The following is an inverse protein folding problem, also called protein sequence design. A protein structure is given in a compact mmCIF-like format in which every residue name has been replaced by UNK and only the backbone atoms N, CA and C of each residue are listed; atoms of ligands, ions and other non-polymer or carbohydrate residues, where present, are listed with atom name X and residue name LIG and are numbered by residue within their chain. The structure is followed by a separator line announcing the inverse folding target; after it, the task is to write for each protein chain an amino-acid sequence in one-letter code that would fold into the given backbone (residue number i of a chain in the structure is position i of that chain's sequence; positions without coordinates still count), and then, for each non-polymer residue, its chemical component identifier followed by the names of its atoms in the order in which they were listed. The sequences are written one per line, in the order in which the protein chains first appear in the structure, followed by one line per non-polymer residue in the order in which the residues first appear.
data_IF_815755542637
#
_entry.id   IF_815755542637
#
_cell.length_a   1.000
_cell.length_b   1.000
_cell.length_c   1.000
_cell.angle_alpha   90.00
_cell.angle_beta   90.00
_cell.angle_gamma   90.00
#
_symmetry.space_group_name_H-M   'P 1'
#
loop_
_entity.id
_entity.type
_entity.pdbx_description
1 polymer ?
#
# COMPACT_ATOMS: atom_id res chain seq x y z
N UNK A 1 36.91 14.66 16.73
CA UNK A 1 36.17 15.50 14.70
C UNK A 1 37.01 14.32 13.83
N UNK A 2 36.51 12.98 13.21
CA UNK A 2 37.34 12.40 12.79
C UNK A 2 36.58 12.65 11.03
N UNK A 3 37.70 12.79 10.40
CA UNK A 3 37.59 12.60 9.29
C UNK A 3 37.05 11.46 8.53
N UNK A 4 35.82 11.51 8.19
CA UNK A 4 35.22 10.78 6.94
C UNK A 4 36.33 10.12 6.01
N UNK A 5 36.80 9.18 5.75
CA UNK A 5 37.91 8.71 5.12
C UNK A 5 37.20 8.82 3.33
N UNK A 6 37.50 9.44 2.03
CA UNK A 6 37.55 9.83 1.07
C UNK A 6 36.62 8.50 0.02
N UNK A 7 37.36 7.08 0.76
CA UNK A 7 36.52 5.86 0.57
C UNK A 7 34.87 5.87 0.65
N UNK A 8 34.52 6.40 1.84
CA UNK A 8 33.01 6.08 2.63
C UNK A 8 32.05 7.24 1.90
N UNK A 9 33.07 8.08 1.30
CA UNK A 9 32.53 9.33 0.50
C UNK A 9 32.03 8.89 -0.74
N UNK A 10 32.49 8.65 -1.61
CA UNK A 10 32.05 7.62 -2.96
C UNK A 10 31.54 6.92 -2.77
N UNK A 11 31.32 5.64 -1.83
CA UNK A 11 30.76 4.58 -2.04
C UNK A 11 29.30 5.64 -1.35
N UNK A 12 29.28 6.06 -0.38
CA UNK A 12 27.64 6.68 -0.03
C UNK A 12 26.47 7.90 -1.33
N UNK A 13 27.79 8.12 -1.74
CA UNK A 13 27.29 8.42 -3.51
C UNK A 13 26.83 7.39 -4.05
N UNK A 14 27.78 6.61 -4.44
CA UNK A 14 27.12 5.59 -5.32
C UNK A 14 25.82 5.23 -4.89
N UNK A 15 25.36 4.18 -3.59
CA UNK A 15 24.15 3.99 -2.69
C UNK A 15 22.91 5.05 -3.15
N UNK A 16 23.50 6.61 -2.63
CA UNK A 16 22.05 7.46 -3.23
C UNK A 16 22.06 7.49 -4.30
N UNK A 17 23.04 7.51 -5.31
CA UNK A 17 22.15 7.72 -6.76
C UNK A 17 21.72 6.60 -7.10
N UNK A 18 22.15 4.55 -6.60
CA UNK A 18 21.33 4.15 -7.11
C UNK A 18 20.30 3.89 -6.00
N UNK A 19 19.86 4.82 -5.40
CA UNK A 19 18.59 4.97 -4.53
C UNK A 19 17.56 5.66 -5.44
N UNK A 20 18.06 6.67 -6.08
CA UNK A 20 17.43 8.14 -6.70
C UNK A 20 17.21 7.01 -7.86
N UNK A 21 17.77 6.32 -8.43
CA UNK A 21 17.41 6.07 -9.96
C UNK A 21 16.44 4.54 -9.40
N UNK A 22 16.22 3.97 -8.77
CA UNK A 22 15.60 2.93 -8.07
C UNK A 22 14.00 4.21 -7.84
N UNK A 23 13.96 4.95 -6.96
CA UNK A 23 12.63 5.64 -6.92
C UNK A 23 12.44 6.50 -7.90
N UNK A 24 13.62 6.94 -8.62
CA UNK A 24 12.68 7.66 -10.47
C UNK A 24 11.77 5.98 -11.06
N UNK A 25 12.33 5.02 -11.09
CA UNK A 25 12.03 3.69 -12.01
C UNK A 25 10.73 3.45 -11.38
N UNK A 26 10.98 3.90 -10.29
CA UNK A 26 9.65 3.19 -9.05
C UNK A 26 8.19 3.99 -9.35
N UNK A 27 8.33 5.47 -9.55
CA UNK A 27 7.61 6.23 -10.04
C UNK A 27 7.04 6.59 -11.36
N UNK A 28 8.22 5.91 -12.08
CA UNK A 28 7.84 6.11 -13.44
C UNK A 28 6.66 4.91 -13.56
N UNK A 29 6.80 3.90 -12.95
CA UNK A 29 5.92 2.84 -13.20
C UNK A 29 5.00 2.97 -12.73
N UNK A 30 4.78 3.37 -11.38
CA UNK A 30 3.33 3.76 -10.58
C UNK A 30 2.73 5.00 -12.13
N UNK A 31 3.52 5.87 -12.44
CA UNK A 31 2.72 6.93 -13.17
C UNK A 31 1.79 6.23 -14.84
N UNK A 32 3.01 4.62 -14.89
CA UNK A 32 1.81 4.15 -15.86
C UNK A 32 1.14 3.20 -15.55
N UNK A 33 0.70 2.43 -13.88
CA UNK A 33 -0.04 1.64 -13.96
C UNK A 33 -1.08 2.83 -13.27
N UNK A 34 -0.98 3.74 -12.70
CA UNK A 34 -2.21 5.15 -12.57
C UNK A 34 -3.05 5.55 -13.83
N UNK A 35 -1.99 5.71 -15.03
CA UNK A 35 -2.82 6.00 -16.23
C UNK A 35 -3.67 4.63 -16.92
N UNK A 36 -3.30 3.29 -16.17
CA UNK A 36 -4.25 2.39 -16.75
C UNK A 36 -5.00 2.46 -16.10
N UNK A 37 -5.53 1.94 -14.86
CA UNK A 37 -6.44 1.91 -13.99
C UNK A 37 -7.25 3.12 -14.09
N UNK A 38 -6.92 4.48 -14.39
CA UNK A 38 -8.24 5.13 -14.67
C UNK A 38 -8.41 5.41 -16.10
N UNK A 39 -7.66 4.32 -17.02
CA UNK A 39 -8.68 4.49 -18.18
C UNK A 39 -9.49 3.38 -17.96
N UNK A 40 -8.86 2.08 -17.75
CA UNK A 40 -10.17 0.91 -17.41
C UNK A 40 -11.19 1.60 -16.78
N UNK A 41 -11.01 2.33 -15.85
CA UNK A 41 -12.11 1.84 -14.67
C UNK A 41 -13.34 3.13 -15.28
N UNK A 42 -12.77 4.02 -16.34
CA UNK A 42 -13.57 4.94 -16.88
C UNK A 42 -14.91 4.81 -16.83
N UNK A 43 -15.69 5.41 -16.29
CA UNK A 43 -17.11 5.60 -15.69
C UNK A 43 -17.57 4.20 -15.52
N UNK A 44 -16.70 3.60 -14.44
CA UNK A 44 -16.87 1.83 -13.67
C UNK A 44 -17.62 2.72 -12.53
N UNK A 45 -18.61 2.35 -11.71
CA UNK A 45 -19.07 2.90 -10.41
C UNK A 45 -19.28 1.57 -9.44
N UNK A 46 -19.19 -0.03 -10.59
CA UNK A 46 -19.28 -0.76 -9.34
C UNK A 46 -17.84 -1.18 -7.87
N UNK A 47 -18.05 -0.41 -7.14
CA UNK A 47 -16.88 -0.65 -5.94
C UNK A 47 -15.99 -2.07 -5.97
N UNK A 48 -16.71 -3.33 -6.16
CA UNK A 48 -16.23 -4.26 -6.11
C UNK A 48 -15.11 -4.37 -7.44
N UNK A 49 -15.68 -4.19 -8.77
CA UNK A 49 -14.82 -4.38 -9.82
C UNK A 49 -13.80 -3.37 -9.84
N UNK A 50 -14.33 -2.16 -9.51
CA UNK A 50 -12.84 -1.35 -8.92
C UNK A 50 -11.68 -1.29 -7.87
N UNK A 51 -12.39 -2.00 -7.24
CA UNK A 51 -11.25 -2.80 -6.12
C UNK A 51 -10.63 -4.11 -6.28
N UNK A 52 -11.14 -4.99 -7.26
CA UNK A 52 -10.59 -5.91 -8.30
C UNK A 52 -9.43 -5.31 -9.33
N UNK A 53 -10.04 -4.23 -10.25
CA UNK A 53 -8.77 -4.26 -11.27
C UNK A 53 -7.82 -3.69 -10.31
N UNK A 54 -7.55 -2.60 -9.56
CA UNK A 54 -6.33 -1.91 -8.98
C UNK A 54 -5.64 -2.99 -8.63
N UNK A 55 -6.28 -3.89 -7.99
CA UNK A 55 -5.51 -4.62 -6.57
C UNK A 55 -5.01 -5.61 -8.07
N UNK A 56 -5.61 -6.25 -9.40
CA UNK A 56 -4.90 -6.71 -10.40
C UNK A 56 -3.82 -6.17 -10.70
N UNK A 57 -4.17 -4.82 -11.01
CA UNK A 57 -3.26 -4.12 -12.23
C UNK A 57 -1.76 -3.39 -11.14
N UNK A 58 -1.77 -3.22 -9.78
CA UNK A 58 -1.04 -3.03 -8.98
C UNK A 58 -0.01 -3.83 -8.56
N UNK A 59 -0.52 -4.93 -8.28
CA UNK A 59 0.03 -6.29 -8.40
C UNK A 59 1.00 -6.82 -9.49
N UNK A 60 0.43 -6.97 -10.01
CA UNK A 60 1.19 -6.89 -11.62
C UNK A 60 2.44 -6.00 -12.09
N UNK A 61 1.99 -4.92 -11.60
CA UNK A 61 3.51 -3.65 -11.70
C UNK A 61 4.54 -3.69 -10.89
N UNK A 62 4.13 -4.89 -10.00
CA UNK A 62 5.44 -4.60 -9.45
C UNK A 62 5.50 -6.10 -8.52
N UNK A 63 6.78 -6.97 -8.68
CA UNK A 63 6.79 -8.31 -8.68
C UNK A 63 7.47 -8.86 -7.34
N UNK A 64 7.50 -7.46 -6.59
CA UNK A 64 8.27 -7.14 -4.83
C UNK A 64 6.32 -7.60 -4.26
N UNK A 65 5.23 -7.33 -4.67
CA UNK A 65 4.24 -7.48 -4.14
C UNK A 65 3.71 -8.25 -4.10
N UNK A 66 4.02 -9.34 -2.70
CA UNK A 66 3.45 -10.26 -2.08
C UNK A 66 2.17 -10.99 -1.81
N UNK A 67 1.61 -9.98 -1.07
CA UNK A 67 0.06 -9.64 -1.13
C UNK A 67 -0.36 -7.91 -1.53
N UNK A 68 -1.53 -8.06 -2.11
CA UNK A 68 -2.12 -6.63 -2.37
C UNK A 68 -3.48 -6.36 -2.54
N UNK A 69 -4.33 -5.62 -1.83
CA UNK A 69 -5.92 -5.74 -1.95
C UNK A 69 -6.44 -4.89 -1.22
N UNK A 70 -7.92 -5.06 -0.56
CA UNK A 70 -8.56 -4.15 0.15
C UNK A 70 -8.91 -4.94 1.29
N UNK A 71 -9.10 -4.37 2.58
CA UNK A 71 -9.76 -4.60 3.85
C UNK A 71 -11.05 -3.17 3.85
N UNK A 72 -12.04 -4.16 3.53
CA UNK A 72 -13.59 -3.19 3.70
C UNK A 72 -13.57 -3.08 4.90
N UNK A 73 -14.57 -1.89 5.56
CA UNK A 73 -15.46 -1.58 6.71
C UNK A 73 -16.64 -2.43 6.97
N UNK A 74 -16.68 -3.22 8.12
CA UNK A 74 -18.25 -4.15 7.53
C UNK A 74 -18.97 -3.08 8.17
N UNK A 75 -20.19 -3.19 7.04
CA UNK A 75 -21.02 -2.16 7.40
C UNK A 75 -22.08 -2.87 8.70
N UNK A 76 -21.97 -4.33 8.90
CA UNK A 76 -22.71 -4.76 10.06
C UNK A 76 -21.86 -4.50 11.32
N UNK A 77 -20.19 -3.93 11.19
CA UNK A 77 -19.85 -3.87 12.49
C UNK A 77 -18.65 -2.34 12.19
N UNK A 78 -18.92 -1.38 11.99
CA UNK A 78 -18.11 -0.29 12.16
C UNK A 78 -16.81 0.09 12.47
N UNK A 79 -16.09 -1.17 13.40
CA UNK A 79 -14.90 -0.96 13.99
C UNK A 79 -14.22 -2.20 13.47
N UNK A 80 -14.65 -2.57 12.64
CA UNK A 80 -14.14 -4.09 11.81
C UNK A 80 -13.70 -3.87 10.79
N UNK A 81 -12.96 -4.39 10.03
CA UNK A 81 -12.51 -4.84 8.63
C UNK A 81 -12.90 -6.36 8.33
N UNK A 82 -13.50 -6.50 7.09
CA UNK A 82 -13.54 -7.63 6.42
C UNK A 82 -12.91 -7.33 5.06
N UNK A 83 -12.37 -8.63 4.96
CA UNK A 83 -11.08 -8.87 3.23
C UNK A 83 -12.42 -8.95 2.49
N UNK A 84 -11.90 -8.16 1.24
CA UNK A 84 -12.13 -7.25 0.37
C UNK A 84 -11.66 -7.87 -1.00
N UNK A 85 -11.83 -7.56 -1.99
CA UNK A 85 -10.69 -8.03 -3.58
C UNK A 85 -9.17 -8.06 -2.80
N UNK A 86 -8.37 -9.37 -3.52
CA UNK A 86 -7.28 -8.80 -3.35
C UNK A 86 -6.66 -10.37 -4.61
N UNK A 87 -5.00 -10.26 -4.07
CA UNK A 87 -4.22 -11.15 -4.56
C UNK A 87 -3.52 -11.04 -3.75
N UNK A 88 -3.06 -12.95 -3.92
CA UNK A 88 -1.92 -12.91 -2.87
C UNK A 88 -2.30 -14.52 -2.47
N UNK A 89 -1.61 -15.06 -0.63
CA UNK A 89 -2.43 -16.00 -0.28
C UNK A 89 -3.41 -15.68 0.19
N UNK A 90 -4.06 -16.64 1.25
CA UNK A 90 -4.89 -16.14 2.49
C UNK A 90 -4.40 -15.54 3.21
N UNK A 91 -5.08 -14.66 3.50
CA UNK A 91 -4.83 -13.34 4.77
C UNK A 91 -5.99 -13.31 5.79
N UNK A 92 -5.99 -12.73 7.08
CA UNK A 92 -6.97 -12.65 7.95
C UNK A 92 -8.11 -12.12 6.84
N UNK A 93 -9.59 -13.03 7.21
CA UNK A 93 -10.75 -12.79 6.94
C UNK A 93 -11.31 -11.38 7.73
N UNK A 94 -10.96 -10.70 8.93
CA UNK A 94 -11.61 -10.10 9.54
C UNK A 94 -10.28 -9.41 10.34
N UNK A 95 -10.72 -7.92 10.74
CA UNK A 95 -9.41 -7.36 11.70
C UNK A 95 -9.85 -6.13 12.03
N UNK A 96 -9.78 -5.99 13.61
CA UNK A 96 -10.61 -5.16 14.12
C UNK A 96 -9.63 -3.61 14.16
N UNK A 97 -10.11 -2.73 14.44
CA UNK A 97 -9.77 -1.30 14.32
C UNK A 97 -8.66 -1.37 15.56
N UNK A 98 -7.24 -0.84 15.20
CA UNK A 98 -6.47 -0.33 15.87
C UNK A 98 -5.13 -1.78 16.38
N UNK A 99 -5.66 -2.72 16.09
CA UNK A 99 -5.22 -4.15 15.61
C UNK A 99 -4.15 -4.52 14.03
N UNK A 100 -3.17 -5.17 14.32
CA UNK A 100 -1.88 -5.24 13.18
C UNK A 100 -1.97 -3.70 12.76
N UNK A 101 -1.50 -3.74 11.91
CA UNK A 101 -0.61 -2.37 10.57
C UNK A 101 -2.25 -2.54 10.08
N UNK A 102 -2.89 -2.68 9.36
CA UNK A 102 -4.07 -2.50 8.73
C UNK A 102 -5.66 -2.04 10.02
N UNK A 103 -5.12 -2.36 10.90
CA UNK A 103 -6.03 -2.04 12.01
C UNK A 103 -6.00 -0.50 12.34
N UNK A 104 -4.30 -0.30 12.54
CA UNK A 104 -4.33 1.08 12.82
C UNK A 104 -4.31 2.13 11.93
N UNK A 105 -3.96 1.37 10.61
CA UNK A 105 -4.43 2.24 9.52
C UNK A 105 -5.79 2.85 9.47
N UNK A 106 -6.62 1.49 9.48
CA UNK A 106 -7.94 2.25 9.40
C UNK A 106 -8.69 3.35 11.09
N UNK A 107 -8.15 2.66 12.29
CA UNK A 107 -8.22 3.81 13.30
C UNK A 107 -7.86 4.90 13.62
N UNK A 108 -6.43 5.31 12.72
CA UNK A 108 -5.26 6.55 12.88
C UNK A 108 -5.62 7.31 11.69
N UNK A 109 -6.88 6.21 10.51
CA UNK A 109 -7.12 7.47 9.30
C UNK A 109 -5.52 7.76 8.63
N UNK A 110 -4.61 6.91 8.38
CA UNK A 110 -3.23 7.58 8.41
C UNK A 110 -2.53 6.41 7.63
N UNK A 111 -1.59 6.75 6.52
CA UNK A 111 -0.79 5.76 5.61
C UNK A 111 0.31 5.19 6.51
N UNK A 112 0.41 3.72 7.10
CA UNK A 112 1.24 3.04 7.77
C UNK A 112 2.41 2.56 6.88
N UNK A 113 3.46 2.94 6.79
CA UNK A 113 4.92 2.81 5.97
C UNK A 113 5.76 1.77 7.22
N UNK A 114 5.37 0.11 6.92
CA UNK A 114 6.48 0.00 8.01
C UNK A 114 7.54 -0.84 7.12
N UNK A 115 8.66 -0.46 7.73
CA UNK A 115 10.07 -1.41 7.06
C UNK A 115 9.88 -3.02 7.59
N UNK A 116 9.39 -3.04 8.71
CA UNK A 116 9.61 -4.45 9.33
C UNK A 116 8.59 -5.00 10.09
N UNK A 117 7.41 -5.58 9.38
CA UNK A 117 6.38 -5.89 10.54
C UNK A 117 6.48 -6.81 11.87
N UNK A 118 7.43 -7.48 11.58
CA UNK A 118 8.02 -8.36 12.99
C UNK A 118 8.16 -7.42 14.27
N UNK A 119 8.55 -5.96 13.99
CA UNK A 119 9.18 -5.36 14.92
C UNK A 119 7.85 -4.26 14.99
N UNK A 120 6.65 -4.30 14.38
CA UNK A 120 5.52 -3.32 14.68
C UNK A 120 4.71 -4.13 15.76
N UNK A 121 4.25 -2.74 16.83
CA UNK A 121 3.82 -2.96 18.16
C UNK A 121 2.17 -4.16 17.74
N UNK A 122 2.24 -4.66 18.56
CA UNK A 122 0.78 -5.48 18.18
C UNK A 122 0.90 -6.15 16.68
N UNK A 123 1.53 -6.25 16.33
CA UNK A 123 1.92 -7.22 14.93
C UNK A 123 0.65 -8.53 14.87
N UNK A 124 -0.14 -8.38 13.97
CA UNK A 124 -1.44 -9.82 13.63
C UNK A 124 -0.67 -10.66 12.54
N UNK A 125 0.16 -11.18 12.79
CA UNK A 125 0.86 -11.79 11.61
C UNK A 125 -0.14 -12.46 10.23
N UNK A 126 -1.36 -11.74 9.23
CA UNK A 126 -1.98 -12.59 8.65
C UNK A 126 -1.42 -13.94 7.84
N UNK A 127 -0.10 -13.45 6.95
CA UNK A 127 0.60 -14.38 6.55
C UNK A 127 2.08 -14.25 6.75
N UNK A 128 3.11 -15.43 7.45
CA UNK A 128 4.25 -14.87 8.17
C UNK A 128 5.63 -14.80 7.10
N UNK A 129 5.08 -14.76 5.92
CA UNK A 129 5.85 -14.50 5.00
C UNK A 129 6.08 -12.36 4.65
N UNK A 130 5.34 -11.83 4.97
CA UNK A 130 5.41 -10.78 5.30
C UNK A 130 6.47 -10.45 6.00
N UNK A 131 6.99 -9.26 5.37
CA UNK A 131 8.52 -8.79 6.37
C UNK A 131 8.18 -7.33 6.32
N UNK A 132 7.52 -6.72 4.81
CA UNK A 132 7.31 -5.26 4.86
C UNK A 132 6.22 -5.23 4.70
N UNK A 133 5.03 -4.04 4.94
CA UNK A 133 4.02 -3.69 4.51
C UNK A 133 3.69 -2.15 4.25
N UNK A 134 2.95 -1.66 3.15
CA UNK A 134 2.21 -0.59 3.38
C UNK A 134 0.79 -0.81 3.26
N UNK A 135 0.21 0.16 3.87
CA UNK A 135 -1.20 0.18 4.45
C UNK A 135 -1.84 1.31 4.07
N UNK A 136 -3.19 2.04 3.23
CA UNK A 136 -3.20 2.95 2.69
C UNK A 136 -4.65 3.23 2.88
N UNK A 137 -5.05 4.35 3.93
CA UNK A 137 -6.62 4.31 4.07
C UNK A 137 -7.44 4.19 2.74
N UNK A 138 -8.43 4.39 2.48
CA UNK A 138 -9.17 4.66 1.50
C UNK A 138 -10.74 5.08 2.08
N UNK A 139 -10.46 6.38 1.74
CA UNK A 139 -12.13 6.92 2.26
C UNK A 139 -13.09 7.48 1.01
N UNK A 140 -14.78 7.68 1.17
CA UNK A 140 -15.31 8.08 0.27
C UNK A 140 -15.37 9.78 0.02
N UNK A 141 -16.13 10.10 -1.04
CA UNK A 141 -15.98 11.76 -1.45
C UNK A 141 -16.74 12.27 -0.53
N UNK A 142 -17.48 11.75 0.53
CA UNK A 142 -17.45 12.28 2.05
C UNK A 142 -17.14 12.26 3.19
N UNK A 143 -15.58 11.64 2.86
CA UNK A 143 -14.60 11.69 4.11
C UNK A 143 -14.74 10.26 4.94
N UNK A 144 -15.77 9.44 4.35
CA UNK A 144 -16.06 8.47 5.10
C UNK A 144 -14.81 6.96 5.19
N UNK A 145 -14.32 6.85 6.07
CA UNK A 145 -13.52 5.54 5.72
C UNK A 145 -14.51 4.23 4.59
N UNK A 146 -13.90 3.80 3.83
CA UNK A 146 -14.80 2.44 3.25
C UNK A 146 -13.84 0.96 3.26
N UNK A 147 -12.27 1.54 3.58
CA UNK A 147 -11.54 0.17 3.85
C UNK A 147 -10.28 1.08 3.81
N UNK A 148 -8.93 -0.40 3.88
CA UNK A 148 -7.49 0.11 3.84
C UNK A 148 -7.06 -0.63 2.67
N UNK A 149 -6.50 0.12 1.97
CA UNK A 149 -5.53 -0.96 0.48
C UNK A 149 -4.47 -1.18 1.30
N UNK A 150 -3.88 -2.80 1.50
CA UNK A 150 -2.77 -2.68 1.96
C UNK A 150 -1.92 -4.11 0.79
N UNK A 151 -0.74 -3.93 1.14
CA UNK A 151 0.33 -3.87 0.09
C UNK A 151 1.84 -4.67 1.10
N UNK A 152 1.63 -6.00 1.15
CA UNK A 152 2.77 -7.11 1.77
C UNK A 152 3.77 -6.98 0.79
N UNK A 153 5.31 -7.20 1.65
CA UNK A 153 6.54 -8.02 0.34
C UNK A 153 6.84 -8.90 1.88
N UNK A 154 7.39 -9.76 0.86
CA UNK A 154 8.76 -10.76 1.34
C UNK A 154 9.56 -10.04 1.84
N UNK A 155 10.71 -9.51 1.45
CA UNK A 155 11.13 -8.56 1.59
C UNK A 155 11.19 -7.08 2.78
N UNK A 156 12.18 -7.37 3.44
CA UNK A 156 12.30 -5.58 4.35
C UNK A 156 12.34 -4.60 3.54
N UNK A 157 12.00 -3.55 4.35
CA UNK A 157 12.09 -2.05 3.53
C UNK A 157 11.99 -2.29 2.25
N UNK A 158 10.46 -2.89 1.76
CA UNK A 158 10.16 -2.57 0.32
C UNK A 158 9.88 -1.69 -0.32
N UNK A 159 9.06 -0.85 0.86
CA UNK A 159 8.09 0.36 0.38
C UNK A 159 9.00 1.55 1.10
N UNK A 160 8.52 2.67 0.60
CA UNK A 160 8.68 4.06 0.82
C UNK A 160 7.99 5.07 0.60
N UNK A 161 8.53 6.43 0.72
CA UNK A 161 7.54 7.61 0.52
C UNK A 161 6.96 7.45 -0.63
N UNK A 162 7.87 7.30 -2.36
CA UNK A 162 7.29 7.26 -3.22
C UNK A 162 5.97 5.97 -3.66
N UNK A 163 6.21 5.04 -2.80
CA UNK A 163 5.28 4.18 -2.78
C UNK A 163 3.81 4.85 -2.28
N UNK A 164 3.70 5.10 -0.83
CA UNK A 164 3.19 5.71 -0.16
C UNK A 164 2.62 7.31 -0.94
N UNK A 165 3.16 8.13 -1.64
CA UNK A 165 2.14 9.54 -2.56
C UNK A 165 1.68 8.97 -3.51
N UNK A 166 2.38 7.66 -4.80
CA UNK A 166 1.93 7.23 -5.48
C UNK A 166 0.62 6.66 -4.85
N UNK A 167 0.51 5.65 -3.96
CA UNK A 167 -0.43 4.76 -3.42
C UNK A 167 -1.88 5.46 -3.19
N UNK A 168 -1.46 6.81 -2.35
CA UNK A 168 -2.22 7.75 -1.67
C UNK A 168 -3.17 8.27 -3.11
N UNK A 169 -2.15 9.08 -3.88
CA UNK A 169 -2.94 9.58 -5.08
C UNK A 169 -3.69 8.94 -6.06
N UNK A 170 -3.03 7.39 -6.67
CA UNK A 170 -4.34 6.50 -7.19
C UNK A 170 -5.52 6.21 -6.58
N UNK A 171 -5.43 5.86 -5.30
CA UNK A 171 -6.88 5.68 -4.44
C UNK A 171 -7.49 6.89 -3.99
N UNK A 172 -7.34 8.06 -3.99
CA UNK A 172 -7.96 8.86 -4.09
C UNK A 172 -8.76 9.34 -5.68
N UNK A 173 -7.63 9.11 -6.38
CA UNK A 173 -8.63 9.69 -8.01
C UNK A 173 -9.26 8.17 -8.15
N UNK A 174 -9.30 7.12 -7.83
CA UNK A 174 -10.25 6.23 -7.72
C UNK A 174 -11.44 6.67 -6.89
N UNK A 175 -11.47 6.29 -5.80
CA UNK A 175 -12.56 6.21 -4.72
C UNK A 175 -12.86 8.14 -4.16
N UNK A 176 -11.57 8.81 -3.66
CA UNK A 176 -12.08 10.06 -3.54
C UNK A 176 -12.98 11.05 -4.33
N UNK A 177 -13.77 10.27 -5.59
CA UNK A 177 -14.19 11.08 -6.15
C UNK A 177 -15.45 10.63 -6.97
N UNK A 178 -16.47 11.14 -7.06
CA UNK A 178 -18.07 10.21 -7.46
C UNK A 178 -17.44 9.94 -9.74
N UNK A 179 -17.77 8.69 -9.30
CA UNK A 179 -17.68 8.18 -10.66
C UNK A 179 -18.12 8.62 -11.50
N UNK A 180 -16.89 9.40 -12.65
CA UNK A 180 -17.17 10.24 -14.24
C UNK A 180 -18.49 9.84 -15.32
#
# INVERSE_FOLDING_TARGET
MGAIPILDLFHNFDLFWERLMQDAEKARRYGEVAKQISAVLEGESNEVTRMATVSCLLSQAFDYYFWTGFYMVDPEKPHELVVGPYQGTLGCLRIPFGKGVCGVAAQSRETQLVADVNAFPSHIACDSRSQSEIVVPVTRPDGTLMAVFDVDSTALNSFNEVDKQWLEQILNDVFGKEPA
#
